data_IF_172502978133
#
_entry.id   IF_172502978133
#
_cell.length_a   1.000
_cell.length_b   1.000
_cell.length_c   1.000
_cell.angle_alpha   90.00
_cell.angle_beta   90.00
_cell.angle_gamma   90.00
#
_symmetry.space_group_name_H-M   'P 1'
#
loop_
_entity.id
_entity.type
_entity.pdbx_description
1 polymer ?
#
# COMPACT_ATOMS: atom_id res chain seq x y z
N UNK A 1 -10.07 -3.94 -1.46
CA UNK A 1 -9.47 -2.71 -1.76
C UNK A 1 -8.42 -2.02 -0.85
N UNK A 2 -6.82 -2.20 -1.25
CA UNK A 2 -5.84 -2.06 0.30
C UNK A 2 -5.64 -0.52 -0.68
N UNK A 3 -6.47 0.06 0.49
CA UNK A 3 -6.43 1.98 -0.04
C UNK A 3 -5.40 2.22 0.90
N UNK A 4 -4.34 1.80 1.41
CA UNK A 4 -2.99 1.89 2.01
C UNK A 4 -2.35 2.46 0.85
N UNK A 5 -1.83 1.49 -0.44
CA UNK A 5 -1.70 0.98 -1.25
C UNK A 5 -2.00 1.82 -2.53
N UNK A 6 -3.11 1.53 -2.97
CA UNK A 6 -3.69 1.82 -3.91
C UNK A 6 -4.78 3.14 -3.90
N UNK A 7 -4.80 4.08 -4.99
CA UNK A 7 -6.35 5.00 -4.95
C UNK A 7 -7.32 4.76 -6.48
N UNK A 8 -8.40 5.40 -6.02
CA UNK A 8 -9.35 5.54 -6.86
C UNK A 8 -8.83 6.48 -7.67
N UNK A 9 -8.46 6.45 -8.86
CA UNK A 9 -8.37 7.46 -9.94
C UNK A 9 -9.66 8.57 -10.00
N UNK A 10 -9.35 9.90 -9.54
CA UNK A 10 -10.15 10.85 -9.37
C UNK A 10 -10.87 10.91 -10.91
N UNK A 11 -10.03 11.27 -12.04
CA UNK A 11 -10.20 11.41 -13.57
C UNK A 11 -11.72 10.06 -14.11
N UNK A 12 -11.49 9.03 -13.06
CA UNK A 12 -12.05 8.13 -13.32
C UNK A 12 -13.72 7.71 -12.80
N UNK A 13 -13.78 9.34 -11.91
CA UNK A 13 -14.85 8.85 -10.80
C UNK A 13 -15.84 9.56 -11.16
N UNK A 14 -17.34 9.65 -10.64
CA UNK A 14 -17.90 10.35 -10.83
C UNK A 14 -18.48 10.87 -9.39
N UNK A 15 -18.40 12.00 -8.60
CA UNK A 15 -18.35 12.24 -7.54
C UNK A 15 -19.63 12.87 -7.34
N UNK A 16 -20.57 12.41 -5.89
CA UNK A 16 -21.59 13.01 -5.86
C UNK A 16 -21.65 14.50 -5.21
N UNK A 17 -21.84 15.62 -5.92
CA UNK A 17 -22.00 17.16 -5.31
C UNK A 17 -21.87 17.20 -3.55
N UNK A 18 -22.92 16.54 -3.38
CA UNK A 18 -23.18 16.68 -1.66
C UNK A 18 -22.04 16.14 -1.05
N UNK A 19 -21.13 15.32 -1.72
CA UNK A 19 -19.84 14.99 -1.14
C UNK A 19 -18.98 16.14 -0.58
N UNK A 20 -18.88 17.25 -1.31
CA UNK A 20 -18.14 18.41 -1.37
C UNK A 20 -18.91 18.95 -0.34
N UNK A 21 -19.95 19.55 0.07
CA UNK A 21 -20.77 20.41 1.34
C UNK A 21 -20.12 20.81 2.51
N UNK A 22 -19.46 19.94 2.80
CA UNK A 22 -18.56 19.97 4.14
C UNK A 22 -17.37 19.50 4.11
N UNK A 23 -16.23 19.37 2.52
CA UNK A 23 -15.64 18.68 2.16
C UNK A 23 -14.61 19.41 1.39
N UNK A 24 -14.14 19.78 1.35
CA UNK A 24 -13.38 19.93 -0.45
C UNK A 24 -11.64 19.39 -0.32
N UNK A 25 -11.11 19.62 -1.66
CA UNK A 25 -9.84 19.32 -1.63
C UNK A 25 -8.79 19.80 -0.70
N UNK A 26 -8.19 19.45 -0.19
CA UNK A 26 -7.21 20.50 0.40
C UNK A 26 -6.30 21.13 -0.36
N UNK A 27 -6.18 22.19 -0.32
CA UNK A 27 -4.99 23.07 -1.02
C UNK A 27 -3.39 22.75 -1.04
N UNK A 28 -3.41 22.47 0.67
CA UNK A 28 -1.77 22.18 0.91
C UNK A 28 -1.09 20.79 0.61
N UNK A 29 -1.59 20.12 0.14
CA UNK A 29 -0.97 19.30 -0.95
C UNK A 29 -0.97 19.18 -2.24
N UNK A 30 -0.44 19.25 -3.33
CA UNK A 30 0.26 18.95 -4.14
C UNK A 30 -0.04 17.86 -5.39
N UNK A 31 0.06 16.81 -4.45
CA UNK A 31 -0.36 15.60 -5.02
C UNK A 31 -1.45 14.89 -4.75
N UNK A 32 -1.42 14.49 -3.74
CA UNK A 32 -2.27 13.57 -2.72
C UNK A 32 -4.26 14.14 -1.98
N UNK A 33 -3.88 15.25 -2.72
CA UNK A 33 -5.37 16.19 -2.41
C UNK A 33 -6.72 15.10 -2.58
N UNK A 34 -6.85 14.57 -3.76
CA UNK A 34 -8.00 13.73 -4.23
C UNK A 34 -8.00 12.33 -3.65
N UNK A 35 -6.65 12.32 -3.10
CA UNK A 35 -6.60 10.45 -2.67
C UNK A 35 -6.82 11.09 -0.85
N UNK A 36 -6.72 11.85 -0.05
CA UNK A 36 -6.80 12.51 1.00
C UNK A 36 -8.54 12.24 1.13
N UNK A 37 -8.95 13.26 -0.10
CA UNK A 37 -10.74 13.33 -0.08
C UNK A 37 -11.08 11.53 -0.02
N UNK A 38 -10.84 11.48 -0.78
CA UNK A 38 -11.31 9.32 -0.47
C UNK A 38 -11.27 8.64 0.56
N UNK A 39 -10.14 9.32 1.10
CA UNK A 39 -9.76 8.39 2.20
C UNK A 39 -10.84 9.01 3.52
N UNK A 40 -11.12 10.19 3.34
CA UNK A 40 -12.21 10.63 4.47
C UNK A 40 -13.52 9.93 3.88
N UNK A 41 -14.02 10.40 2.59
CA UNK A 41 -15.34 10.30 2.14
C UNK A 41 -15.48 8.32 2.30
N UNK A 42 -14.27 7.62 1.89
CA UNK A 42 -14.51 6.42 1.39
C UNK A 42 -14.60 5.27 2.96
N UNK A 43 -12.95 5.68 3.23
CA UNK A 43 -11.92 4.66 4.55
C UNK A 43 -13.37 5.36 5.73
N UNK A 44 -13.30 6.89 6.11
CA UNK A 44 -13.48 7.06 7.65
C UNK A 44 -14.92 7.74 7.77
N UNK A 45 -15.75 7.59 6.50
CA UNK A 45 -17.18 8.07 6.64
C UNK A 45 -17.77 6.96 6.03
N UNK A 46 -17.45 5.72 5.62
CA UNK A 46 -17.88 4.85 4.56
C UNK A 46 -19.06 5.12 3.99
N UNK A 47 -18.86 5.97 3.07
CA UNK A 47 -19.88 6.79 1.78
C UNK A 47 -19.78 5.07 1.12
N UNK A 48 -21.03 5.40 0.59
CA UNK A 48 -21.05 3.71 -0.30
C UNK A 48 -20.66 4.44 -1.98
N UNK A 49 -20.34 3.14 -2.09
CA UNK A 49 -19.47 3.40 -3.68
C UNK A 49 -20.19 2.49 -4.98
N UNK A 50 -20.09 2.76 -5.90
CA UNK A 50 -20.50 1.38 -6.94
C UNK A 50 -19.38 1.87 -8.45
N UNK A 51 -18.90 -0.12 -8.24
CA UNK A 51 -18.47 0.17 -9.89
C UNK A 51 -19.46 0.19 -11.20
N UNK A 52 -18.75 0.87 -12.02
CA UNK A 52 -19.64 0.76 -12.95
C UNK A 52 -18.36 0.57 -14.65
N UNK A 53 -19.03 -0.17 -15.14
CA UNK A 53 -18.20 -0.82 -16.26
C UNK A 53 -18.24 -0.14 -18.03
N UNK A 54 -17.92 1.38 -17.56
CA UNK A 54 -17.65 2.39 -18.66
C UNK A 54 -16.60 3.01 -18.74
N UNK A 55 -15.83 3.05 -19.68
CA UNK A 55 -14.65 4.04 -20.20
C UNK A 55 -14.63 5.46 -20.05
N UNK A 56 -14.95 5.99 -18.73
CA UNK A 56 -14.70 7.69 -18.17
C UNK A 56 -14.15 8.35 -18.72
N UNK A 57 -12.44 7.75 -18.85
CA UNK A 57 -11.44 9.15 -19.59
C UNK A 57 -10.37 8.03 -20.27
N UNK A 58 -9.76 8.62 -20.86
CA UNK A 58 -8.63 8.24 -21.51
C UNK A 58 -7.42 8.97 -20.37
N UNK A 59 -6.51 8.13 -19.40
CA UNK A 59 -5.83 8.66 -18.61
C UNK A 59 -4.19 8.61 -19.43
N UNK A 60 -3.71 9.85 -19.29
CA UNK A 60 -2.08 10.09 -19.30
C UNK A 60 -1.36 10.10 -18.55
N UNK A 61 -0.52 9.04 -18.74
CA UNK A 61 0.49 8.92 -17.72
C UNK A 61 1.56 9.74 -17.72
N UNK A 62 1.68 11.13 -17.83
CA UNK A 62 2.86 11.65 -17.68
C UNK A 62 2.54 13.07 -16.98
N UNK A 63 1.50 12.48 -16.07
CA UNK A 63 0.90 13.72 -14.89
C UNK A 63 1.89 13.51 -13.42
N UNK A 64 2.07 14.63 -12.79
CA UNK A 64 3.02 15.01 -12.02
C UNK A 64 3.02 13.88 -10.98
N UNK A 65 2.25 13.14 -10.46
CA UNK A 65 1.99 11.69 -9.50
C UNK A 65 2.60 10.67 -10.11
N UNK A 66 2.64 10.46 -11.49
CA UNK A 66 3.81 9.58 -12.29
C UNK A 66 5.22 9.91 -12.18
N UNK A 67 5.83 11.05 -12.27
CA UNK A 67 6.71 11.51 -12.60
C UNK A 67 7.58 11.03 -11.35
N UNK A 68 9.05 11.00 -11.23
CA UNK A 68 9.58 9.79 -10.49
C UNK A 68 10.34 11.01 -9.90
N UNK A 69 10.12 12.67 -10.29
CA UNK A 69 10.94 13.56 -9.57
C UNK A 69 10.54 13.65 -8.16
N UNK A 70 8.59 13.64 -8.45
CA UNK A 70 7.57 14.25 -7.38
C UNK A 70 7.68 12.89 -6.24
N UNK A 71 8.23 11.79 -6.66
CA UNK A 71 7.92 10.45 -5.87
C UNK A 71 8.35 10.88 -4.12
N UNK A 72 8.92 11.41 -3.80
CA UNK A 72 9.47 12.22 -2.46
C UNK A 72 8.65 12.42 -1.76
N UNK A 73 7.95 13.93 -2.65
CA UNK A 73 7.08 14.59 -2.27
C UNK A 73 5.59 13.63 -1.92
N UNK A 74 5.19 13.11 -3.15
CA UNK A 74 4.32 11.62 -2.83
C UNK A 74 4.03 11.13 -1.73
N UNK A 75 4.99 10.63 -1.73
CA UNK A 75 5.69 9.86 -0.20
C UNK A 75 5.16 10.24 1.40
N UNK A 76 5.97 11.65 1.21
CA UNK A 76 5.72 12.65 2.06
C UNK A 76 4.26 12.84 2.53
N UNK A 77 4.15 13.35 1.65
CA UNK A 77 2.31 14.06 1.27
C UNK A 77 1.47 12.59 2.23
N UNK A 78 1.46 11.33 1.15
CA UNK A 78 0.59 10.39 1.44
C UNK A 78 0.86 9.93 3.57
N UNK A 79 2.03 10.01 3.81
CA UNK A 79 2.21 9.77 4.95
C UNK A 79 2.14 10.91 6.27
N UNK A 80 1.90 12.24 6.01
CA UNK A 80 1.32 13.32 6.73
C UNK A 80 -0.29 13.05 6.42
N UNK A 81 -0.74 12.19 5.67
CA UNK A 81 -2.52 12.39 5.43
C UNK A 81 -2.52 11.34 6.28
N UNK A 82 -1.76 10.33 5.99
CA UNK A 82 -2.02 8.66 7.04
C UNK A 82 -2.46 9.27 8.45
N UNK A 83 -1.14 9.91 8.88
CA UNK A 83 -0.34 10.31 10.34
C UNK A 83 -1.67 11.08 11.11
N UNK A 84 -2.15 11.89 10.23
CA UNK A 84 -3.11 12.70 10.57
C UNK A 84 -4.58 12.10 11.03
N UNK A 85 -4.99 10.99 10.11
CA UNK A 85 -6.39 11.05 9.90
C UNK A 85 -6.52 9.20 10.67
N UNK A 86 -5.42 8.45 10.60
CA UNK A 86 -5.22 7.17 10.86
C UNK A 86 -4.44 7.01 12.41
N UNK A 87 -4.47 6.19 13.19
CA UNK A 87 -3.70 5.97 14.75
C UNK A 87 -2.38 5.21 14.10
N UNK A 88 -1.70 5.43 14.89
CA UNK A 88 0.10 4.89 14.01
C UNK A 88 -0.83 3.74 14.39
N UNK A 89 -0.90 3.05 15.92
CA UNK A 89 -1.08 1.97 15.97
C UNK A 89 -1.50 0.52 14.61
N UNK A 90 -2.80 1.32 14.16
CA UNK A 90 -3.08 0.69 12.64
C UNK A 90 -2.49 1.01 11.82
N UNK A 91 -1.79 1.96 11.40
CA UNK A 91 -0.66 1.88 10.53
C UNK A 91 0.79 1.28 10.46
N UNK A 92 1.17 0.76 12.10
CA UNK A 92 1.87 -0.38 12.29
C UNK A 92 1.36 -1.66 11.94
N UNK A 93 0.01 -1.95 12.07
CA UNK A 93 -0.34 -3.22 11.68
C UNK A 93 -0.50 -3.28 10.22
N UNK A 94 -0.44 -2.54 9.69
CA UNK A 94 -1.13 -2.43 7.65
C UNK A 94 0.66 -2.11 7.18
N UNK A 95 1.49 -2.09 8.08
CA UNK A 95 2.84 -2.19 7.26
C UNK A 95 3.74 -3.76 7.66
N UNK A 96 2.87 -4.57 8.66
CA UNK A 96 3.23 -5.89 9.08
C UNK A 96 2.00 -6.57 8.10
N UNK A 97 1.52 -6.30 7.79
CA UNK A 97 0.44 -7.18 6.36
C UNK A 97 1.11 -6.68 5.48
N UNK A 98 1.27 -5.47 4.86
CA UNK A 98 2.13 -5.22 3.75
C UNK A 98 3.46 -6.32 3.33
N UNK A 99 4.09 -6.54 4.37
CA UNK A 99 5.39 -7.80 4.55
C UNK A 99 4.59 -8.78 4.46
N UNK A 100 3.61 -9.20 5.01
CA UNK A 100 3.00 -10.80 4.83
C UNK A 100 2.66 -10.92 3.59
N UNK A 101 2.16 -10.21 2.71
CA UNK A 101 1.37 -9.71 1.60
C UNK A 101 2.84 -10.33 0.81
N UNK A 102 3.63 -9.55 0.54
CA UNK A 102 5.36 -10.21 0.02
C UNK A 102 6.10 -11.29 0.28
N UNK A 103 5.81 -11.79 1.26
CA UNK A 103 6.03 -13.05 2.22
C UNK A 103 5.11 -13.99 1.14
N UNK A 104 4.29 -13.91 1.07
CA UNK A 104 3.15 -14.73 0.16
C UNK A 104 3.06 -14.91 -1.04
N UNK A 105 3.49 -13.72 -1.84
CA UNK A 105 4.25 -14.05 -3.59
C UNK A 105 5.25 -14.36 -3.57
N UNK A 106 6.19 -14.84 -2.42
CA UNK A 106 7.50 -15.60 -2.49
C UNK A 106 6.73 -16.91 -2.48
N UNK A 107 7.16 -17.42 -3.47
CA UNK A 107 6.31 -19.19 -3.87
C UNK A 107 7.31 -20.02 -3.32
N UNK A 108 8.55 -20.05 -2.41
CA UNK A 108 9.03 -21.08 -1.48
C UNK A 108 8.40 -20.80 -0.54
N UNK A 109 8.37 -19.27 0.16
CA UNK A 109 7.37 -19.23 1.67
C UNK A 109 6.26 -19.51 1.31
N UNK A 110 5.03 -19.53 0.78
CA UNK A 110 3.97 -19.69 0.28
C UNK A 110 3.71 -21.03 0.29
N UNK A 111 4.40 -22.09 -0.28
CA UNK A 111 5.13 -23.68 -0.27
C UNK A 111 5.21 -24.02 1.44
N UNK A 112 6.27 -23.52 1.84
CA UNK A 112 6.75 -23.80 3.61
C UNK A 112 5.51 -23.15 4.34
N UNK A 113 4.44 -22.13 4.33
CA UNK A 113 3.23 -21.90 4.90
C UNK A 113 2.44 -23.35 4.47
N UNK A 114 2.02 -23.32 3.40
CA UNK A 114 1.45 -24.78 3.15
C UNK A 114 1.22 -25.96 3.80
N UNK A 115 2.59 -26.28 4.04
CA UNK A 115 3.12 -27.45 4.96
C UNK A 115 2.10 -27.47 5.73
N UNK A 116 1.27 -28.40 6.34
CA UNK A 116 0.95 -28.59 7.16
C UNK A 116 1.65 -29.68 8.40
N UNK A 117 2.75 -29.21 8.96
CA UNK A 117 4.06 -29.61 9.30
C UNK A 117 4.05 -28.81 10.85
N UNK A 118 4.55 -30.18 11.56
CA UNK A 118 4.06 -29.75 13.53
C UNK A 118 5.12 -28.43 13.49
N UNK A 119 5.04 -27.87 14.44
CA UNK A 119 5.54 -26.25 15.27
C UNK A 119 7.00 -26.42 14.86
N UNK A 120 7.55 -28.24 15.35
CA UNK A 120 8.85 -28.28 15.68
C UNK A 120 9.37 -28.03 13.98
N UNK A 121 9.05 -29.00 13.29
CA UNK A 121 9.39 -28.94 11.25
C UNK A 121 9.57 -27.41 11.10
N UNK A 122 8.54 -26.83 11.27
CA UNK A 122 8.60 -24.97 11.09
C UNK A 122 9.36 -24.69 11.60
N UNK A 123 10.09 -24.82 13.14
CA UNK A 123 11.19 -24.13 13.01
C UNK A 123 12.35 -24.66 12.84
N UNK A 124 12.29 -25.57 12.54
CA UNK A 124 13.55 -26.35 11.83
C UNK A 124 13.78 -26.02 10.72
N UNK A 125 12.68 -25.61 9.68
CA UNK A 125 13.36 -25.18 8.47
C UNK A 125 13.27 -23.48 8.32
N UNK A 126 13.00 -23.04 9.40
CA UNK A 126 13.29 -21.20 9.80
C UNK A 126 15.10 -21.39 10.00
N UNK A 127 15.05 -22.28 10.99
CA UNK A 127 16.59 -22.53 10.72
C UNK A 127 17.57 -23.02 9.66
N UNK A 128 17.41 -23.98 9.01
CA UNK A 128 18.22 -23.79 7.67
C UNK A 128 17.88 -22.83 6.97
N UNK A 129 16.87 -21.74 6.96
CA UNK A 129 17.24 -20.72 6.05
C UNK A 129 17.74 -19.68 6.45
N UNK A 130 17.70 -18.72 7.92
CA UNK A 130 18.83 -18.55 8.56
C UNK A 130 20.42 -19.27 8.18
N UNK A 131 20.67 -20.27 8.57
CA UNK A 131 22.08 -20.84 8.19
C UNK A 131 22.12 -20.20 6.80
N UNK A 132 22.05 -20.80 6.07
CA UNK A 132 21.73 -20.92 4.30
C UNK A 132 22.07 -18.87 4.12
N UNK A 133 21.30 -18.41 4.56
CA UNK A 133 21.42 -16.82 4.48
C UNK A 133 22.87 -16.32 4.96
N UNK A 134 22.91 -16.66 6.22
CA UNK A 134 24.27 -16.65 6.94
C UNK A 134 25.19 -17.22 6.41
N UNK A 135 25.49 -18.09 5.49
CA UNK A 135 26.46 -18.80 4.44
C UNK A 135 26.55 -17.73 3.17
N UNK A 136 25.22 -17.62 2.78
CA UNK A 136 25.61 -17.10 1.56
C UNK A 136 25.97 -15.44 1.79
N UNK A 137 26.08 -14.62 2.99
CA UNK A 137 26.27 -13.32 3.62
C UNK A 137 28.20 -13.55 3.86
N UNK A 138 28.47 -14.36 4.13
CA UNK A 138 29.79 -14.89 4.23
C UNK A 138 30.34 -15.23 3.42
N UNK A 139 29.80 -15.82 2.17
CA UNK A 139 30.70 -15.88 0.87
C UNK A 139 30.73 -14.87 -0.35
N UNK A 140 29.67 -13.63 0.36
CA UNK A 140 29.76 -12.51 -0.68
C UNK A 140 30.61 -11.78 -0.54
N UNK A 141 30.82 -11.84 1.48
CA UNK A 141 31.87 -10.66 1.97
C UNK A 141 33.77 -11.27 0.91
N UNK A 142 33.39 -12.05 0.84
CA UNK A 142 34.73 -12.64 0.25
C UNK A 142 34.97 -12.07 -1.37
N UNK A 143 34.07 -11.94 -1.74
CA UNK A 143 34.19 -11.68 -3.26
C UNK A 143 34.85 -10.05 -3.31
N UNK A 144 34.61 -9.46 -2.11
CA UNK A 144 34.69 -8.02 -2.64
C UNK A 144 36.22 -7.84 -1.46
#
# INVERSE_FOLDING_TARGET
MQFYMSSIGHQATFIRRRLFDNCLYTENYRIVSDWEFFLKKIVLENCSTRYVDVIICEFDVTGISNDPQYKTIHGKERTEVLQRYIPQRILDDYVNFALLDDIQEDELLSAVLEIKATRTFKRFLVKVDLFLYGLYCLLRKRRT
#
